data_IF_529179879463
#
_entry.id   IF_529179879463
#
_cell.length_a   1.000
_cell.length_b   1.000
_cell.length_c   1.000
_cell.angle_alpha   90.00
_cell.angle_beta   90.00
_cell.angle_gamma   90.00
#
_symmetry.space_group_name_H-M   'P 1'
#
loop_
_entity.id
_entity.type
_entity.pdbx_description
1 polymer ?
#
# COMPACT_ATOMS: atom_id res chain seq x y z
N UNK A 1 2.17 -11.88 -5.71
CA UNK A 1 2.43 -10.34 -4.96
C UNK A 1 3.43 -10.73 -3.66
N UNK A 2 4.23 -9.58 -3.58
CA UNK A 2 4.51 -8.99 -2.31
C UNK A 2 4.26 -8.41 -1.41
N UNK A 3 3.97 -8.28 0.21
CA UNK A 3 2.96 -7.43 0.69
C UNK A 3 3.73 -7.04 2.23
N UNK A 4 4.71 -6.11 2.45
CA UNK A 4 5.38 -5.26 4.12
C UNK A 4 3.93 -4.66 4.15
N UNK A 5 3.53 -4.90 5.51
CA UNK A 5 2.84 -4.04 6.57
C UNK A 5 3.92 -3.32 7.38
N UNK A 6 3.42 -2.47 7.63
CA UNK A 6 4.19 -1.51 8.79
C UNK A 6 3.22 -0.54 9.37
N UNK A 7 2.65 -0.99 10.67
CA UNK A 7 1.89 -0.16 11.76
C UNK A 7 2.70 1.11 11.62
N UNK A 8 2.30 2.31 11.84
CA UNK A 8 3.16 3.43 12.07
C UNK A 8 2.35 4.67 13.18
N UNK A 9 2.67 5.03 14.49
CA UNK A 9 2.11 5.94 15.13
C UNK A 9 2.28 6.99 14.62
N UNK A 10 2.83 7.15 13.39
CA UNK A 10 3.05 8.22 12.24
C UNK A 10 3.60 7.73 11.24
N UNK A 11 2.69 8.09 9.82
CA UNK A 11 3.53 8.03 8.42
C UNK A 11 3.14 9.11 7.66
N UNK A 12 4.10 9.69 7.06
CA UNK A 12 3.94 11.10 6.14
C UNK A 12 4.66 10.68 4.81
N UNK A 13 4.15 11.62 3.93
CA UNK A 13 4.63 11.21 2.50
C UNK A 13 4.91 12.71 1.83
N UNK A 14 5.72 13.35 1.06
CA UNK A 14 5.90 13.81 0.10
C UNK A 14 6.18 13.35 -1.52
N UNK A 15 5.38 14.31 -2.35
CA UNK A 15 6.16 14.06 -3.90
C UNK A 15 7.23 14.88 -4.01
N UNK A 16 8.16 13.68 -4.10
CA UNK A 16 9.60 14.19 -4.65
C UNK A 16 10.18 14.14 -6.15
N UNK A 17 10.06 13.32 -6.85
CA UNK A 17 10.22 13.09 -8.32
C UNK A 17 9.50 12.14 -9.29
N UNK A 18 9.63 12.93 -10.26
CA UNK A 18 8.21 12.27 -11.23
C UNK A 18 8.82 10.88 -11.42
N UNK A 19 8.23 9.80 -12.02
CA UNK A 19 8.81 8.29 -12.61
C UNK A 19 8.34 7.83 -13.97
N UNK A 20 7.10 8.64 -14.19
CA UNK A 20 6.69 8.47 -15.51
C UNK A 20 6.04 10.21 -16.03
N UNK A 21 6.57 10.48 -17.09
CA UNK A 21 6.27 11.70 -18.21
C UNK A 21 5.24 12.00 -18.16
N UNK A 22 4.32 10.83 -18.41
CA UNK A 22 2.79 11.18 -18.57
C UNK A 22 1.71 11.26 -17.64
N UNK A 23 2.64 11.50 -16.56
CA UNK A 23 1.69 11.96 -15.03
C UNK A 23 1.75 13.48 -14.73
N UNK A 24 0.34 13.66 -14.56
CA UNK A 24 0.08 14.90 -14.68
C UNK A 24 0.97 15.77 -13.18
N UNK A 25 1.14 17.24 -13.01
CA UNK A 25 2.42 17.32 -11.59
C UNK A 25 1.11 17.64 -11.08
N UNK A 26 1.74 16.53 -9.65
CA UNK A 26 1.00 16.68 -8.90
C UNK A 26 1.75 16.64 -7.04
N UNK A 27 1.62 17.51 -6.60
CA UNK A 27 2.05 17.78 -5.31
C UNK A 27 1.64 17.57 -4.22
N UNK A 28 2.33 16.00 -3.51
CA UNK A 28 1.15 16.15 -1.90
C UNK A 28 2.06 16.01 -0.65
N UNK A 29 1.53 16.43 -0.45
CA UNK A 29 2.08 16.54 1.56
C UNK A 29 1.02 15.85 2.12
N UNK A 30 1.09 15.30 2.70
CA UNK A 30 0.33 14.44 3.57
C UNK A 30 0.68 13.79 4.85
N UNK A 31 -0.11 13.63 6.04
CA UNK A 31 0.09 13.26 7.27
C UNK A 31 -0.91 12.05 7.58
N UNK A 32 -0.63 10.99 8.69
CA UNK A 32 -1.77 10.13 9.19
C UNK A 32 -0.75 9.68 10.19
N UNK A 33 -1.91 9.56 11.27
CA UNK A 33 -1.45 9.15 12.32
C UNK A 33 -2.20 7.30 12.93
N UNK A 34 -1.50 6.76 13.69
CA UNK A 34 -2.18 5.30 14.07
C UNK A 34 -2.60 4.88 12.88
N UNK A 35 -1.62 4.37 11.98
CA UNK A 35 -2.18 3.91 10.42
C UNK A 35 -1.32 1.95 9.92
N UNK A 36 -2.01 2.09 9.27
CA UNK A 36 -1.28 0.71 8.51
C UNK A 36 -0.73 0.76 7.50
N UNK A 37 0.61 0.90 7.09
CA UNK A 37 0.87 1.19 5.58
C UNK A 37 1.20 -0.25 5.04
N UNK A 38 0.29 -0.83 4.15
CA UNK A 38 0.80 -1.54 3.17
C UNK A 38 1.77 -1.49 1.86
N UNK A 39 3.01 -1.28 1.93
CA UNK A 39 3.89 -1.53 0.85
C UNK A 39 4.03 -3.04 0.08
N UNK A 40 3.04 -2.42 -1.10
CA UNK A 40 2.63 -3.77 -1.90
C UNK A 40 3.48 -3.33 -3.45
N UNK A 41 4.06 -4.37 -3.78
CA UNK A 41 4.78 -4.94 -4.95
C UNK A 41 3.92 -5.91 -5.77
N UNK A 42 2.83 -5.61 -6.70
CA UNK A 42 2.26 -6.75 -7.38
C UNK A 42 3.24 -7.32 -8.53
N UNK A 43 3.39 -8.55 -9.04
CA UNK A 43 4.26 -9.68 -9.89
C UNK A 43 3.31 -9.88 -11.05
N UNK A 44 4.34 -10.14 -11.85
CA UNK A 44 3.72 -10.25 -13.46
C UNK A 44 2.62 -11.70 -13.14
N UNK A 45 3.21 -12.37 -12.30
CA UNK A 45 2.00 -13.59 -12.17
C UNK A 45 0.57 -13.46 -11.62
N UNK A 46 0.44 -11.80 -10.89
CA UNK A 46 -0.53 -11.62 -10.61
C UNK A 46 -1.67 -11.59 -11.27
N UNK A 47 -1.02 -10.65 -12.54
CA UNK A 47 -2.17 -10.74 -13.99
C UNK A 47 -3.13 -11.74 -14.08
N UNK A 48 -2.67 -13.13 -14.03
CA UNK A 48 -3.44 -13.78 -14.47
C UNK A 48 -4.74 -14.47 -12.96
N UNK A 49 -4.31 -13.59 -11.73
CA UNK A 49 -5.05 -13.95 -10.96
C UNK A 49 -5.91 -13.12 -10.01
N UNK A 50 -6.21 -12.13 -10.84
CA UNK A 50 -6.44 -10.36 -10.07
C UNK A 50 -7.60 -10.19 -8.98
N UNK A 51 -8.67 -11.41 -9.06
CA UNK A 51 -9.72 -11.45 -7.74
C UNK A 51 -8.95 -12.24 -6.58
N UNK A 52 -8.34 -13.24 -7.03
CA UNK A 52 -7.56 -13.68 -5.85
C UNK A 52 -6.60 -13.41 -4.93
N UNK A 53 -5.81 -12.57 -5.67
CA UNK A 53 -4.55 -11.82 -5.39
C UNK A 53 -5.14 -10.92 -4.11
N UNK A 54 -6.09 -9.66 -5.37
CA UNK A 54 -6.54 -9.19 -4.43
C UNK A 54 -7.56 -9.49 -2.88
N UNK A 55 -7.56 -10.62 -2.79
CA UNK A 55 -9.02 -10.98 -1.60
C UNK A 55 -7.75 -11.34 -0.70
N UNK A 56 -6.49 -11.63 -1.11
CA UNK A 56 -5.63 -12.39 -0.26
C UNK A 56 -5.12 -10.91 0.03
N UNK A 57 -4.72 -10.46 -0.68
CA UNK A 57 -4.13 -8.70 -0.23
C UNK A 57 -5.25 -7.75 1.19
N UNK A 58 -6.10 -7.76 0.37
CA UNK A 58 -7.29 -7.63 1.57
C UNK A 58 -7.65 -8.07 2.87
N UNK A 59 -8.11 -9.74 2.95
CA UNK A 59 -7.69 -9.86 4.00
C UNK A 59 -6.36 -10.06 4.93
N UNK A 60 -5.32 -9.96 4.68
CA UNK A 60 -3.99 -9.99 4.92
C UNK A 60 -3.93 -8.22 5.64
N UNK A 61 -4.49 -6.91 4.92
CA UNK A 61 -4.23 -5.92 5.72
C UNK A 61 -5.41 -5.71 7.03
N UNK A 62 -6.76 -6.49 6.24
CA UNK A 62 -7.58 -6.27 7.75
C UNK A 62 -7.27 -6.72 8.96
N UNK A 63 -6.70 -8.30 8.41
CA UNK A 63 -6.15 -9.03 9.19
C UNK A 63 -4.84 -8.08 10.40
N UNK A 64 -3.97 -7.58 9.73
CA UNK A 64 -2.91 -6.49 10.63
C UNK A 64 -3.59 -5.40 10.61
N UNK A 65 -4.33 -4.73 10.31
CA UNK A 65 -5.14 -3.77 11.09
C UNK A 65 -5.86 -3.79 12.06
N UNK A 66 -6.43 -4.85 12.23
CA UNK A 66 -7.20 -5.76 13.31
C UNK A 66 -6.05 -5.70 14.23
N UNK A 67 -5.33 -6.16 14.44
CA UNK A 67 -4.25 -6.72 15.50
C UNK A 67 -3.42 -5.74 15.87
N UNK A 68 -3.20 -4.09 15.28
CA UNK A 68 -2.58 -3.00 15.50
C UNK A 68 -3.44 -1.86 15.69
N UNK A 69 -5.08 -2.71 16.05
CA UNK A 69 -6.20 -1.79 16.33
C UNK A 69 -6.39 -0.34 15.91
N UNK A 70 -6.50 -0.59 14.34
CA UNK A 70 -6.34 0.94 13.80
C UNK A 70 -7.53 0.47 12.40
N UNK A 71 -8.28 1.78 12.47
CA UNK A 71 -8.80 1.44 10.96
C UNK A 71 -7.66 2.75 9.75
N UNK A 72 -7.17 3.17 10.31
CA UNK A 72 -6.62 3.67 9.10
C UNK A 72 -5.80 2.97 8.35
N UNK A 73 -5.85 2.80 6.85
CA UNK A 73 -4.57 2.42 6.00
C UNK A 73 -4.02 2.77 4.84
N UNK A 74 -2.99 2.43 4.58
CA UNK A 74 -2.57 3.58 3.34
C UNK A 74 -1.91 2.23 2.63
N UNK A 75 -2.33 2.11 1.25
CA UNK A 75 -1.89 1.58 0.03
C UNK A 75 -0.89 2.21 -0.55
N UNK A 76 0.80 2.08 -0.53
CA UNK A 76 2.04 2.27 -1.06
C UNK A 76 2.48 1.37 -2.19
N UNK A 77 2.58 1.48 -3.33
CA UNK A 77 2.92 0.93 -3.96
C UNK A 77 4.80 0.72 -4.15
N UNK A 78 5.75 -0.43 -4.02
CA UNK A 78 6.78 0.11 -3.81
C UNK A 78 7.41 -1.33 -4.40
N UNK A 79 8.06 -0.76 -5.79
CA UNK A 79 8.29 -2.26 -7.16
C UNK A 79 9.72 -2.84 -6.41
N UNK A 80 10.06 -2.67 -5.17
CA UNK A 80 11.48 -3.18 -4.70
C UNK A 80 11.75 -4.02 -4.18
N UNK A 81 10.44 -4.59 -3.17
CA UNK A 81 10.26 -5.69 -2.69
C UNK A 81 10.68 -7.18 -3.60
N UNK A 82 10.54 -7.11 -4.63
CA UNK A 82 10.59 -8.63 -5.91
C UNK A 82 11.21 -8.07 -7.18
N UNK A 83 12.22 -8.70 -8.39
CA UNK A 83 12.47 -8.56 -8.90
C UNK A 83 11.08 -8.58 -10.26
N UNK A 84 10.43 -9.23 -10.07
CA UNK A 84 9.26 -9.10 -10.61
C UNK A 84 8.15 -8.04 -11.20
N UNK A 85 7.31 -7.93 -11.88
CA UNK A 85 6.25 -6.15 -11.28
C UNK A 85 5.64 -6.93 -12.78
N UNK A 86 4.77 -6.13 -12.54
CA UNK A 86 2.83 -6.62 -13.00
C UNK A 86 3.39 -5.04 -13.95
N UNK A 87 2.27 -4.45 -14.95
CA UNK A 87 1.90 -4.07 -15.71
C UNK A 87 1.79 -2.97 -15.07
N UNK A 88 2.06 -1.94 -14.79
CA UNK A 88 1.21 -0.29 -14.52
C UNK A 88 0.02 -0.25 -14.06
N UNK A 89 -0.85 -0.57 -15.32
CA UNK A 89 -2.46 -0.44 -15.66
C UNK A 89 -3.19 -1.27 -14.31
N UNK A 90 -2.65 -2.61 -14.62
CA UNK A 90 -2.92 -3.83 -13.78
C UNK A 90 -2.65 -3.36 -12.04
N UNK A 91 -1.89 -3.13 -11.81
CA UNK A 91 -1.13 -2.41 -10.77
C UNK A 91 -2.05 -1.41 -10.13
N UNK A 92 -2.68 -0.29 -11.23
CA UNK A 92 -3.46 0.68 -10.46
C UNK A 92 -4.64 -0.09 -10.33
N UNK A 93 -4.99 -0.92 -11.21
CA UNK A 93 -6.87 -1.86 -10.97
C UNK A 93 -6.54 -2.26 -9.85
N UNK A 94 -5.86 -2.95 -9.11
CA UNK A 94 -5.85 -3.33 -7.83
C UNK A 94 -5.86 -2.74 -6.65
N UNK A 95 -4.73 -1.74 -7.00
CA UNK A 95 -4.95 -0.82 -5.85
C UNK A 95 -6.75 0.25 -5.69
N UNK A 96 -6.78 0.69 -7.01
CA UNK A 96 -8.25 0.70 -6.61
C UNK A 96 -9.11 -0.02 -6.49
N UNK A 97 -9.37 -1.12 -6.67
CA UNK A 97 -10.12 -2.07 -6.27
C UNK A 97 -10.37 -2.91 -4.97
N UNK A 98 -9.07 -2.76 -3.85
CA UNK A 98 -8.35 -2.53 -3.27
C UNK A 98 -8.56 -1.44 -1.96
N UNK A 99 -8.68 -0.48 -2.41
CA UNK A 99 -9.11 0.89 -1.63
C UNK A 99 -10.86 0.81 -1.33
N UNK A 100 -11.38 0.33 -2.20
CA UNK A 100 -13.15 0.66 -2.55
C UNK A 100 -13.45 -0.47 -1.24
N UNK A 101 -12.73 -1.81 -1.72
CA UNK A 101 -13.07 -3.03 -1.07
C UNK A 101 -13.02 -2.85 0.56
N UNK A 102 -11.51 -2.40 0.70
CA UNK A 102 -11.38 -1.76 2.37
C UNK A 102 -12.48 -0.69 2.97
N UNK A 103 -12.47 0.45 2.18
CA UNK A 103 -13.58 1.64 2.42
C UNK A 103 -15.06 0.65 2.68
N UNK A 104 -15.23 0.10 1.62
CA UNK A 104 -17.00 -0.74 2.40
C UNK A 104 -16.87 -1.47 3.37
N UNK A 105 -15.71 -1.89 3.89
CA UNK A 105 -15.71 -2.49 5.33
C UNK A 105 -15.29 -1.68 6.21
N UNK A 106 -15.46 -0.21 6.02
CA UNK A 106 -15.72 0.73 7.29
C UNK A 106 -13.69 0.86 7.48
N UNK A 107 -13.31 0.85 6.93
CA UNK A 107 -11.78 1.60 7.26
C UNK A 107 -11.75 2.63 6.20
N UNK A 108 -11.36 3.46 6.65
CA UNK A 108 -10.27 4.67 6.19
C UNK A 108 -9.34 4.29 5.85
N UNK A 109 -8.97 4.58 3.75
CA UNK A 109 -8.06 3.95 3.36
C UNK A 109 -7.85 5.35 2.68
N UNK A 110 -6.38 5.75 2.05
CA UNK A 110 -5.37 5.87 1.13
C UNK A 110 -4.75 5.39 -0.08
N UNK A 111 -4.39 5.56 -0.96
CA UNK A 111 -3.57 5.38 -1.84
C UNK A 111 -2.08 6.87 -1.83
N UNK A 112 -1.29 6.44 -1.85
CA UNK A 112 -0.03 7.16 -1.81
C UNK A 112 0.25 7.62 -3.33
N UNK A 113 0.80 8.97 -3.98
CA UNK A 113 0.85 8.97 -5.40
C UNK A 113 1.46 7.76 -6.19
N UNK A 114 0.62 7.61 -7.26
CA UNK A 114 1.14 6.34 -8.02
C UNK A 114 2.47 6.82 -9.34
N UNK A 115 3.67 6.67 -9.75
CA UNK A 115 4.34 7.29 -10.49
C UNK A 115 5.31 8.05 -10.06
N UNK A 116 5.20 8.44 -9.05
CA UNK A 116 6.39 9.13 -7.91
C UNK A 116 6.99 8.25 -7.08
N UNK A 117 8.65 9.29 -7.06
CA UNK A 117 9.03 8.93 -5.72
C UNK A 117 8.89 9.76 -4.66
N UNK A 118 8.76 9.48 -3.57
CA UNK A 118 7.84 9.94 -1.93
C UNK A 118 9.43 10.05 -1.25
N UNK A 119 8.84 11.36 -0.56
CA UNK A 119 9.75 11.17 0.74
C UNK A 119 9.41 10.72 1.46
N UNK A 120 9.79 9.67 2.26
CA UNK A 120 8.75 9.20 3.36
C UNK A 120 9.22 9.55 4.70
N UNK A 121 8.36 9.46 5.95
CA UNK A 121 8.54 9.73 7.45
C UNK A 121 7.80 8.88 7.80
N UNK A 122 8.30 7.54 8.14
CA UNK A 122 7.39 6.61 8.61
C UNK A 122 8.20 6.37 10.64
N UNK A 123 7.01 6.16 11.42
CA UNK A 123 7.50 6.52 12.71
C UNK A 123 6.68 5.09 13.20
N UNK A 124 7.41 3.90 13.33
CA UNK A 124 7.22 2.63 13.33
C UNK A 124 7.66 2.53 14.53
N UNK A 125 6.83 1.58 15.36
CA UNK A 125 6.58 1.22 16.59
C UNK A 125 7.60 -0.04 16.94
N UNK A 126 8.00 -0.32 18.12
CA UNK A 126 8.76 -2.25 18.06
C UNK A 126 7.73 -2.83 18.89
N UNK A 127 6.73 -2.59 18.26
CA UNK A 127 5.67 -3.64 18.99
C UNK A 127 5.16 -5.01 18.22
N UNK A 128 4.60 -6.09 18.97
CA UNK A 128 4.50 -7.13 17.80
C UNK A 128 3.74 -7.53 16.80
N UNK A 129 3.92 -7.77 15.92
CA UNK A 129 2.94 -7.40 14.51
C UNK A 129 3.16 -6.61 13.98
N UNK A 130 3.77 -5.40 14.55
CA UNK A 130 3.70 -4.15 14.20
C UNK A 130 4.49 -3.82 12.50
N UNK A 131 5.64 -5.05 12.34
CA UNK A 131 6.14 -5.29 11.17
C UNK A 131 6.21 -6.71 11.07
N UNK A 132 4.79 -6.73 9.78
CA UNK A 132 5.00 -8.59 9.07
C UNK A 132 5.02 -8.49 7.39
N UNK A 133 5.30 -8.84 6.79
CA UNK A 133 5.70 -9.80 5.43
C UNK A 133 4.87 -10.93 5.18
N UNK A 134 4.06 -10.99 3.87
CA UNK A 134 3.25 -12.06 3.59
C UNK A 134 3.49 -11.74 1.81
N UNK A 135 3.68 -12.88 0.52
CA UNK A 135 4.03 -13.25 -0.32
C UNK A 135 2.69 -14.67 -0.25
N UNK A 136 2.04 -13.98 -1.99
CA UNK A 136 1.24 -14.98 -2.31
C UNK A 136 0.46 -14.74 -3.25
#
# INVERSE_FOLDING_TARGET
MKLLMIYADKFAYKTSKKTLETVEEYEEDKQMENVLVGFIQVEKEDEEKIDKVETKLIKNIKWAAKKNDTNNIVLHSFAHLSLSKADPEITKLIFNNAEKRLENAGYKTWQTPFGYFLDLDLKAPGKSLARVFKEF
#
